data_IF_076197365266
#
_entry.id   IF_076197365266
#
_cell.length_a   1.000
_cell.length_b   1.000
_cell.length_c   1.000
_cell.angle_alpha   90.00
_cell.angle_beta   90.00
_cell.angle_gamma   90.00
#
_symmetry.space_group_name_H-M   'P 1'
#
loop_
_entity.id
_entity.type
_entity.pdbx_description
1 polymer ?
#
# COMPACT_ATOMS: atom_id res chain seq x y z
N UNK A 1 -4.89 -15.10 -1.41
CA UNK A 1 -4.03 -13.78 -2.24
C UNK A 1 -3.38 -13.43 -1.81
N UNK A 2 -2.65 -12.35 -1.84
CA UNK A 2 -1.23 -12.00 -1.68
C UNK A 2 -1.33 -10.52 -2.12
N UNK A 3 -0.60 -9.35 -1.84
CA UNK A 3 -0.49 -8.29 -1.71
C UNK A 3 0.65 -7.73 -1.91
N UNK A 4 2.00 -6.66 -2.95
CA UNK A 4 2.75 -6.21 -2.05
C UNK A 4 1.94 -4.69 -1.93
N UNK A 5 2.79 -3.78 -1.06
CA UNK A 5 2.30 -2.81 -0.62
C UNK A 5 3.44 -1.97 0.15
N UNK A 6 3.50 -0.44 -0.85
CA UNK A 6 4.11 0.23 -0.29
C UNK A 6 3.94 0.84 1.45
N UNK A 7 4.41 1.07 2.30
CA UNK A 7 4.30 1.53 3.62
C UNK A 7 3.79 3.55 2.98
N UNK A 8 3.23 3.85 3.67
CA UNK A 8 3.23 5.47 3.92
C UNK A 8 3.19 5.91 5.12
N UNK A 9 4.58 6.90 4.53
CA UNK A 9 5.63 6.73 5.44
C UNK A 9 6.34 7.66 5.37
N UNK A 10 7.24 8.86 6.61
CA UNK A 10 8.45 9.53 6.16
C UNK A 10 9.44 9.08 6.49
N UNK A 11 9.37 7.47 6.53
CA UNK A 11 10.69 6.46 6.83
C UNK A 11 11.13 6.61 5.79
N UNK A 12 12.59 5.85 5.74
CA UNK A 12 13.73 6.13 4.50
C UNK A 12 13.02 4.54 3.93
N UNK A 13 12.03 3.68 4.15
CA UNK A 13 12.02 2.61 3.22
C UNK A 13 11.48 2.79 1.84
N UNK A 14 12.10 3.51 1.27
CA UNK A 14 12.51 4.18 -0.18
C UNK A 14 12.29 2.72 -1.19
N UNK A 15 11.85 2.44 -2.11
CA UNK A 15 11.87 1.64 -3.38
C UNK A 15 11.92 0.18 -2.35
N UNK A 16 10.94 0.08 -1.73
CA UNK A 16 10.81 -1.32 -0.97
C UNK A 16 9.11 -1.29 -0.85
N UNK A 17 8.58 -2.56 -1.35
CA UNK A 17 7.64 -3.23 -0.87
C UNK A 17 7.99 -4.34 -0.30
N UNK A 18 6.62 -4.71 0.41
CA UNK A 18 6.62 -5.91 1.19
C UNK A 18 5.30 -6.60 1.16
N UNK A 19 5.29 -7.84 0.97
CA UNK A 19 4.09 -8.87 1.22
C UNK A 19 3.71 -9.26 2.03
N UNK A 20 2.06 -8.87 2.06
CA UNK A 20 0.98 -9.48 3.07
C UNK A 20 -0.06 -10.46 2.34
N UNK A 21 -0.13 -11.13 3.47
CA UNK A 21 -2.02 -12.08 3.12
C UNK A 21 -2.68 -10.90 2.94
N UNK A 22 -3.94 -11.26 2.04
CA UNK A 22 -5.22 -10.58 2.30
C UNK A 22 -6.13 -11.95 3.12
N UNK A 23 -7.13 -11.36 3.83
CA UNK A 23 -7.38 -12.05 4.39
C UNK A 23 -8.73 -12.33 3.44
N UNK A 24 -9.57 -13.75 3.79
CA UNK A 24 -10.58 -13.81 2.67
C UNK A 24 -11.96 -12.95 2.78
N UNK A 25 -12.20 -12.60 4.53
CA UNK A 25 -13.33 -11.43 4.18
C UNK A 25 -12.87 -9.94 3.54
N UNK A 26 -11.63 -9.66 3.20
CA UNK A 26 -11.13 -8.77 2.06
C UNK A 26 -11.14 -8.79 0.62
N UNK A 27 -11.03 -9.95 0.60
CA UNK A 27 -10.37 -10.09 -0.76
C UNK A 27 -11.27 -9.61 -2.00
N UNK A 28 -12.23 -9.63 -1.61
CA UNK A 28 -13.50 -8.78 -3.35
C UNK A 28 -13.15 -7.22 -2.79
N UNK A 29 -12.57 -6.93 -2.05
CA UNK A 29 -12.43 -5.38 -1.51
C UNK A 29 -11.37 -4.74 -1.79
N UNK A 30 -10.53 -5.56 -2.04
CA UNK A 30 -9.09 -5.10 -2.03
C UNK A 30 -8.56 -5.36 -3.67
N UNK A 31 -8.28 -4.13 -3.99
CA UNK A 31 -7.12 -4.24 -5.47
C UNK A 31 -6.07 -3.22 -5.55
N UNK A 32 -5.49 -3.31 -6.81
CA UNK A 32 -4.41 -2.47 -6.70
C UNK A 32 -4.55 -0.76 -6.51
N UNK A 33 -4.19 -0.09 -5.34
CA UNK A 33 -4.56 1.52 -5.24
C UNK A 33 -5.38 1.21 -3.67
N UNK A 34 -5.58 0.03 -3.41
CA UNK A 34 -6.39 0.04 -1.89
C UNK A 34 -5.51 0.76 -1.03
N UNK A 35 -5.72 1.63 0.41
CA UNK A 35 -5.33 1.58 1.16
C UNK A 35 -5.82 0.83 2.74
N UNK A 36 -4.55 0.44 3.09
CA UNK A 36 -4.71 -0.68 4.32
C UNK A 36 -3.85 -0.76 5.39
N UNK A 37 -4.21 -1.23 6.32
CA UNK A 37 -3.41 -1.25 7.38
C UNK A 37 -2.64 -2.29 7.67
N UNK A 38 -1.14 -2.16 7.70
CA UNK A 38 -0.53 -3.88 7.57
C UNK A 38 0.24 -3.36 9.07
N UNK A 39 1.28 -4.68 9.35
CA UNK A 39 1.85 -4.54 10.83
C UNK A 39 2.91 -4.96 10.18
N UNK A 40 3.99 -4.59 10.53
CA UNK A 40 6.01 -4.01 10.49
C UNK A 40 6.48 -3.43 11.45
N UNK A 41 7.58 -4.30 11.74
CA UNK A 41 8.10 -4.20 12.68
C UNK A 41 7.55 -3.68 14.43
N UNK A 42 6.65 -4.31 14.88
CA UNK A 42 5.92 -3.92 15.90
C UNK A 42 5.18 -2.66 15.95
N UNK A 43 4.66 -2.21 14.88
CA UNK A 43 4.29 -1.25 14.57
C UNK A 43 2.92 -1.49 13.37
N UNK A 44 1.79 -0.38 13.32
CA UNK A 44 0.52 -0.29 12.61
C UNK A 44 1.22 0.35 11.35
N UNK A 45 0.88 0.10 9.80
CA UNK A 45 1.32 1.35 9.09
C UNK A 45 0.19 1.39 8.54
N UNK A 46 -0.26 2.56 7.73
CA UNK A 46 -0.88 2.43 6.02
C UNK A 46 0.19 2.45 5.06
N UNK A 47 -0.86 1.57 4.01
CA UNK A 47 -0.07 1.19 3.21
C UNK A 47 -0.89 1.12 1.63
N UNK A 48 -0.30 1.52 0.68
CA UNK A 48 -0.80 1.72 -0.45
C UNK A 48 -0.19 -0.15 -1.50
N UNK A 49 -1.98 -0.75 -1.90
CA UNK A 49 -1.53 -2.04 -2.54
C UNK A 49 -0.55 -1.60 -3.94
N UNK A 50 0.49 -1.92 -4.06
CA UNK A 50 1.01 -1.62 -5.54
C UNK A 50 0.59 -2.85 -6.84
N UNK A 51 0.49 -4.24 -6.35
CA UNK A 51 0.61 -5.40 -6.78
C UNK A 51 -0.58 -6.42 -5.97
N UNK A 52 -0.81 -7.15 -6.89
CA UNK A 52 -1.43 -8.54 -6.24
C UNK A 52 -1.27 -9.93 -7.15
N UNK A 53 -1.22 -10.62 -6.20
CA UNK A 53 -0.36 -11.94 -6.72
C UNK A 53 -1.77 -12.89 -5.94
N UNK A 54 -1.52 -14.46 -6.42
CA UNK A 54 -2.02 -16.02 -6.09
C UNK A 54 -0.87 -16.62 -5.13
N UNK A 55 0.21 -15.92 -5.81
CA UNK A 55 1.50 -16.63 -5.29
C UNK A 55 2.14 -15.75 -4.48
N UNK A 56 3.21 -16.18 -3.28
CA UNK A 56 4.07 -15.57 -2.38
C UNK A 56 5.23 -16.09 -2.38
N UNK A 57 6.29 -14.84 -2.80
CA UNK A 57 7.74 -15.11 -2.47
C UNK A 57 8.07 -15.31 -1.00
N UNK A 58 7.48 -15.36 -0.23
CA UNK A 58 7.93 -15.07 1.16
C UNK A 58 7.59 -16.40 1.79
N UNK A 59 7.77 -16.85 3.17
CA UNK A 59 7.01 -17.63 3.47
C UNK A 59 6.20 -16.83 4.67
N UNK A 60 5.11 -17.78 4.83
CA UNK A 60 3.99 -17.20 6.03
C UNK A 60 4.02 -15.67 6.00
N UNK A 61 3.39 -15.27 4.85
CA UNK A 61 3.36 -13.32 5.08
C UNK A 61 2.18 -13.47 5.94
N UNK A 62 2.72 -12.37 6.56
CA UNK A 62 1.55 -11.35 7.57
C UNK A 62 0.20 -10.84 6.91
N UNK A 63 -0.72 -11.56 7.45
CA UNK A 63 -2.00 -10.35 6.90
C UNK A 63 -2.36 -9.29 7.10
N UNK A 64 -2.85 -8.39 6.49
CA UNK A 64 -3.47 -7.09 6.53
C UNK A 64 -4.40 -6.84 7.59
N UNK A 65 -4.14 -5.52 8.42
CA UNK A 65 -5.20 -5.81 9.65
C UNK A 65 -6.61 -5.05 9.51
N UNK A 66 -6.49 -4.27 8.09
CA UNK A 66 -7.31 -3.48 8.16
C UNK A 66 -7.47 -2.94 6.85
N UNK A 67 -8.78 -2.64 6.19
CA UNK A 67 -9.00 -2.21 4.54
C UNK A 67 -9.68 -0.80 5.12
N UNK A 68 -9.05 0.42 4.66
CA UNK A 68 -10.00 1.74 5.23
C UNK A 68 -10.85 2.32 4.18
N UNK A 69 -11.27 1.28 3.50
CA UNK A 69 -12.56 1.36 2.68
C UNK A 69 -12.18 3.33 1.30
N UNK A 70 -10.97 3.03 1.19
CA UNK A 70 -10.35 3.71 0.34
C UNK A 70 -9.49 3.38 -0.75
N UNK A 71 -9.78 3.34 -2.11
CA UNK A 71 -9.35 2.51 -3.36
C UNK A 71 -8.48 3.97 -4.40
N UNK A 72 -6.99 4.22 -4.32
CA UNK A 72 -6.98 5.33 -5.65
C UNK A 72 -7.34 4.53 -6.96
N UNK A 73 -8.33 5.17 -7.57
CA UNK A 73 -8.27 5.15 -9.33
C UNK A 73 -6.86 4.85 -9.64
N UNK A 74 -7.46 4.59 -11.41
CA UNK A 74 -5.82 4.41 -12.05
C UNK A 74 -5.41 5.78 -12.47
N UNK A 75 -5.96 6.64 -12.46
CA UNK A 75 -5.35 7.97 -12.83
C UNK A 75 -4.59 9.26 -11.85
N UNK A 76 -5.03 8.63 -10.57
CA UNK A 76 -4.28 8.82 -9.51
C UNK A 76 -3.02 7.80 -9.01
N UNK A 77 -3.31 6.69 -9.42
CA UNK A 77 -2.38 6.32 -9.51
C UNK A 77 -1.05 6.37 -10.28
N UNK A 78 -1.22 6.76 -11.74
CA UNK A 78 -0.40 7.07 -12.53
C UNK A 78 0.21 8.63 -12.08
N UNK A 79 -0.70 9.47 -11.49
CA UNK A 79 -0.54 10.47 -11.20
C UNK A 79 0.70 10.59 -9.94
N UNK A 80 0.46 9.86 -9.41
CA UNK A 80 1.64 9.55 -8.27
C UNK A 80 2.95 8.71 -8.50
N UNK A 81 2.63 7.94 -9.53
CA UNK A 81 4.08 7.59 -10.07
C UNK A 81 4.62 8.50 -10.77
N UNK A 82 4.37 9.46 -11.57
CA UNK A 82 4.92 10.25 -12.51
C UNK A 82 5.62 11.10 -11.46
N UNK A 83 4.78 11.67 -9.97
CA UNK A 83 5.44 12.68 -9.42
C UNK A 83 6.62 11.70 -8.36
N UNK A 84 6.48 10.66 -8.21
CA UNK A 84 7.90 9.62 -7.77
C UNK A 84 8.56 9.73 -8.35
N UNK A 85 8.97 9.28 -9.91
CA UNK A 85 9.84 9.79 -10.75
C UNK A 85 10.42 11.09 -10.69
N UNK A 86 9.64 11.78 -10.69
CA UNK A 86 9.85 13.22 -11.01
C UNK A 86 10.58 14.14 -9.51
N UNK A 87 10.53 13.20 -8.59
CA UNK A 87 11.13 13.82 -7.07
C UNK A 87 11.80 12.60 -6.57
N UNK A 88 12.07 11.85 -7.54
CA UNK A 88 12.76 10.36 -6.64
C UNK A 88 12.58 9.72 -5.44
N UNK A 89 11.19 10.68 -5.28
CA UNK A 89 10.43 9.58 -4.10
C UNK A 89 9.49 8.21 -4.96
N UNK A 90 9.27 6.89 -3.61
CA UNK A 90 7.93 6.22 -3.67
C UNK A 90 6.90 7.06 -3.24
N UNK A 91 5.96 5.56 -4.14
CA UNK A 91 4.66 6.22 -3.68
C UNK A 91 3.74 6.45 -2.09
N UNK A 92 4.52 5.58 -1.20
CA UNK A 92 4.22 6.30 0.13
C UNK A 92 4.98 6.89 0.52
N UNK A 93 5.62 7.46 0.04
CA UNK A 93 6.33 8.93 1.19
C UNK A 93 5.44 10.08 0.19
N UNK A 94 4.97 9.47 -0.96
CA UNK A 94 4.20 11.13 -1.36
C UNK A 94 2.81 11.18 -0.94
N UNK A 95 2.47 10.21 -1.00
CA UNK A 95 1.01 10.09 0.01
C UNK A 95 1.15 10.40 1.43
N UNK A 96 2.44 10.09 1.88
CA UNK A 96 2.12 11.08 3.78
C UNK A 96 2.38 12.46 3.56
N UNK A 97 3.10 13.06 2.56
CA UNK A 97 3.81 14.34 2.59
C UNK A 97 3.27 15.00 1.74
N UNK A 98 2.09 14.84 0.66
CA UNK A 98 1.41 15.49 -0.06
C UNK A 98 0.31 15.32 -0.18
N UNK A 99 -0.56 14.27 0.07
CA UNK A 99 -1.80 13.87 0.24
C UNK A 99 -2.29 13.12 1.30
N UNK A 100 -3.36 14.22 2.48
CA UNK A 100 -3.76 13.61 3.82
C UNK A 100 -5.01 12.96 3.50
N UNK A 101 -4.53 11.46 4.01
CA UNK A 101 -5.13 10.31 3.83
C UNK A 101 -6.75 10.32 4.50
N UNK A 102 -6.48 11.16 5.40
CA UNK A 102 -7.83 11.04 6.27
C UNK A 102 -8.70 11.55 5.84
N UNK A 103 -8.84 12.80 4.39
CA UNK A 103 -9.93 13.36 3.78
C UNK A 103 -10.11 12.19 2.51
N UNK A 104 -9.16 11.01 2.84
CA UNK A 104 -9.71 10.54 1.47
C UNK A 104 -10.95 9.98 1.39
N UNK A 105 -11.48 9.34 2.16
CA UNK A 105 -12.67 8.86 2.77
C UNK A 105 -13.71 9.49 2.10
#
# INVERSE_FOLDING_TARGET
>A
MYVDVELISNNTYQNSTFTYQVPNKLKDKINVGSIVIVPFRNKDYKAIIVSTSNESLIENPKPIKKYLDVTLNRNQIKYLQQLAISYRLNTGILLYNFVDISTLK
#
